data_IF_998751289473
#
_entry.id   IF_998751289473
#
_cell.length_a   1.000
_cell.length_b   1.000
_cell.length_c   1.000
_cell.angle_alpha   90.00
_cell.angle_beta   90.00
_cell.angle_gamma   90.00
#
_symmetry.space_group_name_H-M   'P 1'
#
loop_
_entity.id
_entity.type
_entity.pdbx_description
1 polymer ?
#
# COMPACT_ATOMS: atom_id res chain seq x y z
N UNK A 1 -0.16 60.76 16.33
CA UNK A 1 -1.66 60.34 16.03
C UNK A 1 -0.65 59.34 14.95
N UNK A 2 -0.34 57.40 15.72
CA UNK A 2 0.06 56.86 15.16
C UNK A 2 -0.52 55.89 15.27
N UNK A 3 -1.94 55.38 14.21
CA UNK A 3 -2.75 54.63 14.04
C UNK A 3 -2.04 53.88 12.93
N UNK A 4 -1.15 52.84 12.93
CA UNK A 4 -0.52 51.92 11.30
C UNK A 4 -0.17 50.98 12.23
N UNK A 5 0.19 50.49 13.37
CA UNK A 5 0.75 49.40 13.49
C UNK A 5 0.21 47.76 13.80
N UNK A 6 -1.29 47.87 13.87
CA UNK A 6 -1.53 46.62 15.10
C UNK A 6 -1.44 45.80 13.96
N UNK A 7 -2.26 45.54 12.64
CA UNK A 7 -1.67 44.37 11.41
C UNK A 7 -0.32 43.91 11.21
N UNK A 8 0.65 44.60 11.80
CA UNK A 8 1.84 43.95 12.00
C UNK A 8 2.00 43.00 12.91
N UNK A 9 2.05 43.31 13.76
CA UNK A 9 2.43 42.74 15.19
C UNK A 9 1.45 41.11 15.28
N UNK A 10 0.13 40.95 14.46
CA UNK A 10 -0.81 40.13 14.83
C UNK A 10 0.18 39.32 13.74
N UNK A 11 0.40 39.63 13.19
CA UNK A 11 1.30 38.52 11.77
C UNK A 11 2.29 38.39 11.98
N UNK A 12 3.15 39.16 12.95
CA UNK A 12 4.34 38.42 13.49
C UNK A 12 4.37 37.54 14.67
N UNK A 13 2.71 37.16 15.23
CA UNK A 13 2.71 36.32 16.74
C UNK A 13 1.99 35.09 15.84
N UNK A 14 0.95 35.20 14.70
CA UNK A 14 0.66 34.08 14.55
C UNK A 14 1.31 33.05 13.16
N UNK A 15 2.19 33.90 12.53
CA UNK A 15 2.86 33.54 11.83
C UNK A 15 3.78 31.74 12.01
N UNK A 16 4.32 31.86 12.93
CA UNK A 16 5.09 30.76 13.22
C UNK A 16 4.43 29.61 13.16
N UNK A 17 2.84 29.53 14.11
CA UNK A 17 1.99 28.87 14.10
C UNK A 17 1.42 28.43 12.63
N UNK A 18 0.90 29.23 11.59
CA UNK A 18 0.56 29.03 10.71
C UNK A 18 1.47 28.27 9.65
N UNK A 19 2.98 28.44 9.75
CA UNK A 19 4.00 27.96 8.83
C UNK A 19 3.76 26.69 9.68
N UNK A 20 3.99 26.08 10.85
CA UNK A 20 3.84 24.61 11.60
C UNK A 20 2.61 24.20 11.06
N UNK A 21 1.37 24.72 10.90
CA UNK A 21 0.86 23.94 10.38
C UNK A 21 0.33 23.33 9.39
N UNK A 22 0.88 24.47 7.86
CA UNK A 22 0.94 24.62 6.70
C UNK A 22 2.27 23.39 6.48
N UNK A 23 3.08 23.57 6.67
CA UNK A 23 4.03 22.25 7.27
C UNK A 23 3.44 20.61 7.34
N UNK A 24 2.94 20.89 8.92
CA UNK A 24 2.33 19.53 8.86
C UNK A 24 1.57 18.95 7.69
N UNK A 25 0.54 19.83 6.92
CA UNK A 25 -0.15 19.41 6.09
C UNK A 25 0.22 18.82 5.10
N UNK A 26 1.34 19.79 4.70
CA UNK A 26 1.75 19.94 3.32
C UNK A 26 2.87 18.15 3.35
N UNK A 27 3.52 17.97 4.21
CA UNK A 27 4.35 16.73 4.57
C UNK A 27 3.07 15.47 4.87
N UNK A 28 1.98 15.79 5.69
CA UNK A 28 1.06 14.60 5.59
C UNK A 28 0.53 14.41 3.77
N UNK A 29 0.19 15.33 3.41
CA UNK A 29 0.34 15.23 2.05
C UNK A 29 0.83 14.73 1.27
N UNK A 30 2.09 15.03 0.95
CA UNK A 30 3.31 14.17 0.45
C UNK A 30 2.85 13.08 0.59
N UNK A 31 3.36 12.65 1.70
CA UNK A 31 3.18 10.73 2.57
C UNK A 31 2.05 10.36 1.56
N UNK A 32 0.95 11.04 2.16
CA UNK A 32 -0.33 10.13 1.49
C UNK A 32 -0.19 9.64 -0.10
N UNK A 33 0.59 10.72 -0.77
CA UNK A 33 0.17 10.94 -2.35
C UNK A 33 1.52 9.51 -2.33
N UNK A 34 2.62 9.67 -1.79
CA UNK A 34 4.20 8.44 -1.61
C UNK A 34 2.80 7.18 -1.32
N UNK A 35 2.06 7.06 -0.10
CA UNK A 35 2.02 5.98 -0.06
C UNK A 35 0.65 5.40 -1.04
N UNK A 36 -0.61 6.43 -1.46
CA UNK A 36 -1.38 6.08 -2.71
C UNK A 36 -0.15 5.38 -3.79
N UNK A 37 0.28 6.02 -4.23
CA UNK A 37 1.09 5.73 -5.36
C UNK A 37 1.58 4.50 -5.41
N UNK A 38 2.19 3.64 -4.51
CA UNK A 38 3.28 2.61 -4.26
C UNK A 38 2.20 2.01 -3.98
N UNK A 39 0.78 1.95 -3.00
CA UNK A 39 -0.45 0.79 -3.39
C UNK A 39 -0.96 0.66 -4.72
N UNK A 40 -1.01 2.06 -5.10
CA UNK A 40 -1.47 1.73 -6.86
C UNK A 40 -0.37 0.49 -7.34
N UNK A 41 0.61 0.70 -7.26
CA UNK A 41 1.76 0.40 -8.16
C UNK A 41 2.08 -1.46 -7.80
N UNK A 42 1.72 -1.59 -6.64
CA UNK A 42 1.59 -3.09 -5.89
C UNK A 42 0.44 -3.90 -6.28
N UNK A 43 -0.77 -2.60 -6.40
CA UNK A 43 -1.42 -3.64 -7.21
C UNK A 43 -1.92 -3.86 -8.67
N UNK A 44 -1.05 -3.59 -9.45
CA UNK A 44 -1.28 -3.19 -10.52
C UNK A 44 0.30 -4.86 -10.98
N UNK A 45 1.04 -4.33 -9.90
CA UNK A 45 2.25 -6.00 -9.80
C UNK A 45 1.49 -6.84 -9.91
N UNK A 46 0.19 -7.18 -8.62
CA UNK A 46 -0.60 -7.94 -8.18
C UNK A 46 -1.67 -8.52 -10.03
N UNK A 47 -1.95 -7.63 -10.34
CA UNK A 47 -2.74 -8.13 -11.42
C UNK A 47 -2.18 -8.52 -12.50
N UNK A 48 -0.65 -7.89 -12.75
CA UNK A 48 0.20 -8.46 -13.80
C UNK A 48 0.59 -10.41 -13.32
N UNK A 49 0.61 -10.36 -12.20
CA UNK A 49 0.97 -11.50 -11.86
C UNK A 49 -0.18 -12.44 -11.96
N UNK A 50 -1.19 -12.24 -11.57
CA UNK A 50 -2.14 -13.24 -11.85
C UNK A 50 -2.25 -13.21 -13.06
N UNK A 51 -2.12 -12.40 -14.21
CA UNK A 51 -1.93 -12.86 -15.76
C UNK A 51 -0.95 -13.63 -15.99
N UNK A 52 0.14 -13.42 -15.69
CA UNK A 52 1.51 -14.33 -15.84
C UNK A 52 1.15 -15.87 -14.98
N UNK A 53 0.63 -15.88 -14.38
CA UNK A 53 0.53 -16.96 -13.56
C UNK A 53 -0.68 -17.80 -14.74
N UNK A 54 -1.68 -17.23 -14.75
CA UNK A 54 -2.68 -17.81 -15.61
C UNK A 54 -2.53 -18.50 -17.03
N UNK A 55 -1.27 -17.81 -17.50
CA UNK A 55 -0.44 -18.03 -18.66
C UNK A 55 0.36 -19.04 -18.64
N UNK A 56 1.21 -19.01 -17.66
CA UNK A 56 1.85 -20.56 -17.45
C UNK A 56 0.97 -21.35 -16.93
N UNK A 57 0.02 -21.71 -16.48
CA UNK A 57 -0.99 -22.71 -16.33
C UNK A 57 -1.30 -23.26 -17.28
N UNK A 58 -2.02 -21.94 -18.18
CA UNK A 58 -2.31 -22.78 -19.76
C UNK A 58 -1.43 -22.88 -20.44
N UNK A 59 -0.02 -22.78 -20.29
CA UNK A 59 1.27 -23.80 -21.00
C UNK A 59 1.57 -25.12 -20.50
N UNK A 60 1.50 -25.15 -19.18
CA UNK A 60 1.24 -26.16 -18.83
C UNK A 60 0.23 -27.68 -18.66
N UNK A 61 -0.78 -27.13 -18.78
CA UNK A 61 -1.77 -27.62 -19.31
C UNK A 61 -1.47 -28.05 -20.73
N UNK A 62 -1.21 -27.34 -21.41
CA UNK A 62 -0.86 -27.34 -22.99
C UNK A 62 0.21 -28.36 -23.34
N UNK A 63 1.33 -28.21 -22.54
CA UNK A 63 2.26 -28.84 -22.62
C UNK A 63 2.10 -30.48 -21.84
N UNK A 64 1.01 -30.57 -21.04
CA UNK A 64 0.45 -32.37 -20.71
C UNK A 64 -0.31 -32.73 -21.86
N UNK A 65 -1.24 -32.33 -22.03
CA UNK A 65 -2.32 -31.97 -23.12
C UNK A 65 -1.29 -32.66 -24.63
N UNK A 66 -0.05 -32.22 -25.09
CA UNK A 66 0.52 -32.28 -25.89
C UNK A 66 1.44 -33.79 -25.73
N UNK A 67 1.90 -33.76 -25.24
CA UNK A 67 2.68 -35.11 -24.62
C UNK A 67 1.95 -36.55 -24.52
N UNK A 68 0.49 -36.21 -23.99
CA UNK A 68 -0.26 -37.50 -24.03
C UNK A 68 -0.85 -37.75 -25.29
N UNK A 69 -1.23 -36.79 -26.29
CA UNK A 69 -1.48 -36.62 -27.17
C UNK A 69 -0.23 -37.47 -28.69
N UNK A 70 0.92 -37.01 -28.15
CA UNK A 70 1.80 -37.62 -28.84
C UNK A 70 2.40 -38.90 -28.48
N UNK A 71 2.14 -39.82 -27.34
CA UNK A 71 2.08 -40.57 -26.66
C UNK A 71 0.98 -41.78 -27.05
N UNK A 72 -0.01 -41.54 -27.20
CA UNK A 72 -1.18 -42.19 -28.27
C UNK A 72 -0.90 -42.34 -29.46
N UNK A 73 -0.47 -41.18 -30.29
CA UNK A 73 0.03 -41.57 -31.70
C UNK A 73 1.35 -41.99 -31.87
N UNK A 74 2.20 -42.36 -30.90
CA UNK A 74 3.32 -43.27 -31.05
C UNK A 74 2.84 -44.77 -30.66
N UNK A 75 2.00 -45.49 -29.87
CA UNK A 75 1.26 -46.90 -29.46
C UNK A 75 1.34 -47.41 -31.10
N UNK A 76 2.43 -48.25 -31.19
CA UNK A 76 2.52 -49.41 -32.29
C UNK A 76 1.26 -50.37 -32.30
N UNK A 77 1.04 -50.39 -33.51
CA UNK A 77 0.13 -51.54 -34.10
C UNK A 77 0.31 -53.13 -33.13
N UNK A 78 0.60 -53.07 -32.07
CA UNK A 78 0.08 -54.23 -30.99
C UNK A 78 -1.05 -54.66 -30.52
N UNK A 79 -1.02 -56.11 -30.04
CA UNK A 79 -2.26 -56.25 -29.97
C UNK A 79 -3.63 -55.68 -28.72
N UNK A 80 -4.50 -55.52 -29.25
CA UNK A 80 -5.84 -54.53 -28.69
C UNK A 80 -5.64 -54.48 -27.29
N UNK A 81 -5.23 -55.03 -26.72
CA UNK A 81 -5.32 -55.16 -25.06
C UNK A 81 -3.95 -54.84 -24.43
N UNK A 82 -2.90 -54.86 -25.17
CA UNK A 82 -1.76 -53.93 -24.85
C UNK A 82 -1.85 -52.76 -25.30
N UNK A 83 -2.60 -51.85 -26.43
CA UNK A 83 -2.73 -50.66 -26.53
C UNK A 83 -3.69 -50.00 -25.62
N UNK A 84 -4.81 -50.49 -25.25
CA UNK A 84 -5.75 -50.14 -24.62
C UNK A 84 -4.99 -49.89 -22.84
N UNK A 85 -4.03 -50.66 -22.69
CA UNK A 85 -3.51 -50.94 -21.02
C UNK A 85 -1.99 -49.47 -21.61
N UNK A 86 -1.53 -49.36 -22.35
CA UNK A 86 -0.44 -48.52 -22.66
C UNK A 86 -1.12 -47.22 -22.90
N UNK A 87 -2.70 -46.83 -23.45
CA UNK A 87 -3.16 -45.60 -23.53
C UNK A 87 -3.96 -45.53 -21.67
N UNK A 88 -4.39 -46.01 -20.97
CA UNK A 88 -4.71 -45.95 -20.29
C UNK A 88 -3.73 -45.57 -18.95
N UNK A 89 -2.38 -45.88 -19.13
CA UNK A 89 -1.42 -45.70 -18.48
C UNK A 89 -0.79 -44.21 -18.88
N UNK A 90 -1.20 -43.95 -19.82
CA UNK A 90 -1.09 -42.18 -20.50
C UNK A 90 -1.67 -41.42 -20.08
N UNK A 91 -2.86 -41.94 -19.76
CA UNK A 91 -3.95 -41.00 -19.49
C UNK A 91 -4.16 -40.42 -17.88
N UNK A 92 -3.33 -41.61 -17.33
CA UNK A 92 -3.40 -41.72 -16.04
C UNK A 92 -2.05 -40.88 -15.25
N UNK A 93 -0.72 -40.67 -16.36
CA UNK A 93 0.11 -39.89 -16.56
C UNK A 93 -0.37 -38.19 -16.96
N UNK A 94 -1.09 -38.44 -17.64
CA UNK A 94 -2.09 -36.92 -18.05
C UNK A 94 -2.72 -36.64 -17.13
N UNK A 95 -3.54 -37.15 -16.55
CA UNK A 95 -4.19 -36.80 -15.22
C UNK A 95 -3.68 -36.00 -14.16
N UNK A 96 -1.89 -36.65 -13.74
CA UNK A 96 -1.04 -36.09 -12.69
C UNK A 96 -0.46 -34.80 -13.26
N UNK A 97 0.11 -35.11 -14.21
CA UNK A 97 0.45 -33.85 -14.80
C UNK A 97 -0.28 -32.49 -14.89
N UNK A 98 -1.68 -32.80 -14.88
CA UNK A 98 -2.88 -31.63 -14.94
C UNK A 98 -2.94 -31.32 -13.69
N UNK A 99 -3.10 -32.57 -12.56
CA UNK A 99 -3.00 -32.00 -11.30
C UNK A 99 -1.73 -31.54 -10.88
N UNK A 100 -0.54 -31.62 -10.88
CA UNK A 100 0.46 -31.13 -10.39
C UNK A 100 1.08 -29.85 -11.05
N UNK A 101 0.37 -29.75 -12.26
CA UNK A 101 0.17 -27.87 -12.62
C UNK A 101 -0.40 -27.03 -11.95
N UNK A 102 -2.09 -27.61 -12.00
CA UNK A 102 -2.78 -26.90 -11.13
C UNK A 102 -2.35 -26.57 -9.68
N UNK A 103 -1.22 -27.83 -9.08
CA UNK A 103 -1.34 -27.41 -7.67
C UNK A 103 0.07 -26.71 -7.74
N UNK A 104 1.04 -26.63 -8.48
CA UNK A 104 2.39 -25.61 -8.41
C UNK A 104 1.63 -24.02 -8.57
N UNK A 105 0.90 -23.92 -9.89
CA UNK A 105 0.11 -22.62 -10.16
C UNK A 105 -0.54 -22.26 -8.89
N UNK A 106 -1.44 -22.85 -7.58
CA UNK A 106 -2.45 -22.59 -6.72
C UNK A 106 -0.89 -22.03 -5.21
N UNK A 107 0.10 -22.91 -5.33
CA UNK A 107 1.16 -22.73 -4.49
C UNK A 107 0.98 -20.96 -4.57
N UNK A 108 1.70 -21.05 -6.35
CA UNK A 108 2.72 -19.57 -6.62
C UNK A 108 1.81 -18.54 -6.49
N UNK A 109 0.63 -18.72 -6.71
CA UNK A 109 -0.67 -17.70 -6.40
C UNK A 109 -0.75 -17.54 -4.49
N UNK A 110 -1.11 -18.33 -4.02
CA UNK A 110 -0.67 -18.07 -2.72
C UNK A 110 0.56 -17.26 -2.07
N UNK A 111 1.86 -17.67 -2.61
CA UNK A 111 2.89 -17.12 -2.00
C UNK A 111 3.07 -15.75 -2.98
N UNK A 112 2.64 -15.23 -3.98
CA UNK A 112 2.72 -13.97 -4.40
C UNK A 112 1.37 -12.96 -3.91
N UNK A 113 -0.01 -13.57 -3.27
CA UNK A 113 -0.79 -13.43 -2.36
C UNK A 113 -0.45 -12.67 -1.25
N UNK A 114 0.29 -13.78 -0.49
CA UNK A 114 0.57 -13.00 0.35
C UNK A 114 1.57 -12.41 0.90
N UNK A 115 2.61 -12.07 -0.23
CA UNK A 115 3.77 -11.35 -0.14
C UNK A 115 2.80 -9.37 -0.85
N UNK A 116 1.69 -9.33 -1.57
CA UNK A 116 1.36 -8.58 -1.54
C UNK A 116 0.69 -7.88 -0.26
N UNK A 117 0.17 -9.02 0.20
CA UNK A 117 -0.74 -8.65 1.46
C UNK A 117 0.10 -8.26 2.47
N UNK A 118 1.35 -8.62 2.85
CA UNK A 118 2.43 -8.28 3.23
C UNK A 118 2.97 -6.53 2.93
N UNK A 119 2.81 -6.43 1.48
CA UNK A 119 3.53 -4.97 0.97
C UNK A 119 2.46 -4.02 1.73
N UNK A 120 1.44 -4.50 1.41
CA UNK A 120 -0.03 -3.40 1.99
C UNK A 120 -0.30 -2.98 3.28
N UNK A 121 0.44 -4.49 4.30
CA UNK A 121 0.42 -3.83 5.85
C UNK A 121 1.36 -3.21 6.18
N UNK A 122 2.96 -3.84 5.12
CA UNK A 122 3.80 -2.79 5.71
C UNK A 122 3.54 -1.01 5.26
N UNK A 123 3.24 -0.82 4.34
CA UNK A 123 2.77 0.52 3.59
C UNK A 123 1.49 0.89 4.71
N UNK A 124 0.38 0.66 5.25
CA UNK A 124 -0.65 1.27 6.27
C UNK A 124 0.43 1.66 7.52
N UNK A 125 1.03 0.57 7.66
CA UNK A 125 1.87 0.62 8.96
C UNK A 125 3.21 1.68 8.70
N UNK A 126 3.53 1.69 7.74
CA UNK A 126 4.80 2.86 7.86
C UNK A 126 4.17 4.56 7.54
N UNK A 127 2.76 4.35 6.80
CA UNK A 127 2.24 5.44 6.42
C UNK A 127 1.80 6.07 7.96
N UNK A 128 1.40 5.77 9.01
CA UNK A 128 0.67 5.19 10.39
C UNK A 128 2.08 6.10 11.39
N UNK A 129 3.23 5.08 10.80
CA UNK A 129 4.42 5.70 11.47
C UNK A 129 4.99 6.96 11.61
N UNK A 130 5.03 7.55 10.12
CA UNK A 130 5.36 8.55 9.79
C UNK A 130 4.55 9.41 10.23
N UNK A 131 3.14 9.83 9.79
CA UNK A 131 2.07 10.36 10.63
C UNK A 131 2.06 10.58 12.11
N UNK A 132 2.66 9.73 13.07
CA UNK A 132 3.20 9.73 14.78
C UNK A 132 4.20 10.84 13.97
N UNK A 133 5.05 10.56 13.54
CA UNK A 133 6.41 11.61 13.89
C UNK A 133 5.88 12.89 12.92
N UNK A 134 5.29 12.82 12.17
CA UNK A 134 5.30 14.65 11.54
C UNK A 134 4.55 15.27 12.76
N UNK A 135 3.15 14.66 13.57
CA UNK A 135 2.66 14.68 14.39
C UNK A 135 3.47 15.39 15.51
N UNK A 136 4.66 14.50 16.24
CA UNK A 136 5.65 15.13 16.96
C UNK A 136 6.66 16.19 16.49
N UNK A 137 7.09 16.55 15.19
CA UNK A 137 7.55 17.67 14.64
C UNK A 137 6.56 18.27 14.96
N UNK A 138 5.26 18.61 14.28
CA UNK A 138 4.66 19.95 14.98
C UNK A 138 4.52 19.96 15.73
N UNK A 139 4.24 19.54 16.91
CA UNK A 139 4.09 19.84 18.51
C UNK A 139 5.69 20.43 19.21
N UNK A 140 6.71 20.01 18.34
CA UNK A 140 8.24 20.64 18.66
C UNK A 140 8.23 22.13 18.31
N UNK A 141 7.37 22.73 16.70
CA UNK A 141 7.67 23.81 16.02
C UNK A 141 6.73 24.27 16.90
N UNK A 142 5.29 24.11 17.17
CA UNK A 142 4.10 24.64 17.89
C UNK A 142 4.95 25.08 19.45
N UNK A 143 5.51 23.73 20.27
CA UNK A 143 6.08 24.80 21.30
C UNK A 143 7.38 25.60 21.34
N UNK A 144 7.79 25.64 20.45
CA UNK A 144 9.31 26.69 20.12
C UNK A 144 8.94 28.35 19.70
N UNK A 145 7.18 28.20 19.29
CA UNK A 145 6.31 28.73 18.73
C UNK A 145 5.76 29.99 20.08
N UNK A 146 5.59 29.17 20.51
CA UNK A 146 4.91 29.39 22.20
C UNK A 146 5.89 30.11 22.86
N UNK A 147 7.08 29.49 22.88
CA UNK A 147 7.99 30.03 23.48
C UNK A 147 8.92 31.21 23.28
N UNK A 148 8.37 31.77 21.90
CA UNK A 148 8.68 32.89 21.68
C UNK A 148 7.87 34.12 21.78
N UNK A 149 6.71 33.31 22.40
CA UNK A 149 5.48 34.43 22.34
C UNK A 149 5.64 35.01 23.78
N UNK A 150 5.37 36.65 23.95
CA UNK A 150 4.77 37.29 25.16
C UNK A 150 3.72 36.94 25.66
N UNK A 151 2.91 36.21 26.33
CA UNK A 151 1.33 35.96 26.17
C UNK A 151 0.29 36.92 26.33
N UNK A 152 1.21 37.48 27.65
CA UNK A 152 0.53 38.83 28.45
C UNK A 152 0.40 40.17 27.12
N UNK A 153 0.97 40.40 26.24
CA UNK A 153 1.00 41.45 25.03
C UNK A 153 0.18 41.09 24.05
N UNK A 154 -0.75 39.43 24.09
CA UNK A 154 -1.39 38.60 23.00
C UNK A 154 -2.79 39.18 23.18
N UNK A 155 -3.44 39.76 22.26
CA UNK A 155 -4.93 40.29 22.28
C UNK A 155 -5.71 38.67 22.43
N UNK A 156 -6.60 38.39 23.42
CA UNK A 156 -7.58 36.95 23.63
C UNK A 156 -8.26 36.32 22.43
N UNK A 157 -8.33 37.10 21.21
CA UNK A 157 -8.58 37.16 20.11
C UNK A 157 -7.90 36.00 19.35
N UNK A 158 -6.91 36.62 19.81
CA UNK A 158 -5.52 35.78 18.70
C UNK A 158 -5.09 34.46 19.51
N UNK A 159 -5.13 34.74 21.00
CA UNK A 159 -4.90 33.49 21.43
C UNK A 159 -6.09 32.46 21.26
N UNK A 160 -7.35 32.92 21.03
CA UNK A 160 -8.23 31.61 20.80
C UNK A 160 -7.92 31.14 19.35
N UNK A 161 -7.45 31.84 17.85
CA UNK A 161 -7.24 31.98 16.87
C UNK A 161 -6.24 30.76 16.77
N UNK A 162 -5.05 30.73 17.24
CA UNK A 162 -3.89 29.92 17.54
C UNK A 162 -4.44 28.54 18.11
N UNK A 163 -5.23 28.40 18.97
CA UNK A 163 -5.85 27.67 19.82
C UNK A 163 -6.73 26.49 18.97
N UNK A 164 -7.38 27.29 17.93
CA UNK A 164 -8.23 26.35 17.17
C UNK A 164 -7.29 26.38 16.11
N UNK A 165 -6.12 26.62 15.78
CA UNK A 165 -5.35 26.23 14.39
C UNK A 165 -4.91 25.12 15.15
N UNK A 166 -4.60 24.49 16.45
CA UNK A 166 -4.13 23.51 16.88
C UNK A 166 -4.73 22.14 16.82
N UNK A 167 -6.23 22.82 17.77
CA UNK A 167 -6.95 21.53 17.45
C UNK A 167 -7.32 21.14 16.21
N UNK A 168 -7.57 21.99 15.20
CA UNK A 168 -7.79 21.07 13.80
C UNK A 168 -6.40 20.23 13.35
N UNK A 169 -5.15 20.42 13.95
CA UNK A 169 -3.99 19.57 13.08
C UNK A 169 -3.96 18.46 14.44
N UNK A 170 -4.57 18.54 15.86
CA UNK A 170 -4.67 17.79 16.94
C UNK A 170 -6.02 16.48 15.91
N UNK A 171 -6.92 17.06 15.91
CA UNK A 171 -8.44 16.59 15.28
C UNK A 171 -7.81 16.03 14.35
N UNK A 172 -6.78 15.83 13.19
CA UNK A 172 -6.52 15.56 12.03
C UNK A 172 -5.43 14.10 12.56
N UNK A 173 -4.59 14.18 13.67
CA UNK A 173 -3.50 13.65 13.74
C UNK A 173 -4.33 12.66 14.25
N UNK A 174 -5.19 12.46 15.02
CA UNK A 174 -6.08 11.69 15.74
C UNK A 174 -6.48 10.90 14.49
N UNK A 175 -7.20 11.35 13.53
CA UNK A 175 -7.83 10.29 12.26
C UNK A 175 -6.32 9.79 11.47
N UNK A 176 -5.43 10.53 11.15
CA UNK A 176 -4.12 9.70 10.60
C UNK A 176 -3.73 9.03 11.07
N UNK A 177 -3.62 8.78 12.75
CA UNK A 177 -2.85 7.52 12.88
C UNK A 177 -2.71 7.43 14.35
N UNK A 178 -4.23 7.69 15.27
CA UNK A 178 -4.50 7.76 17.02
C UNK A 178 -5.89 7.48 16.95
N UNK A 179 -6.56 7.17 16.64
CA UNK A 179 -7.80 6.58 16.32
C UNK A 179 -8.16 5.51 16.97
N UNK A 180 -7.70 4.67 17.68
CA UNK A 180 -7.33 2.72 17.62
C UNK A 180 -5.94 2.25 17.44
#
# INVERSE_FOLDING_TARGET
MAAGQPASDIAVVVRPFLEARNAYFSQLNDQWQGAQRSFKESCCVHARTRESLVNELRQDLNHAANRYHENLRALSQAEADERRRAAASDFSRYLVDVDLAQLTAWQKWNERSQEVGNTIAQLRQSYAQRSKEEYRKYLGEVKRAWESVDITQVPAALLRYIVQLNEEVARHAWYSGGGR
#
